data_IF_894425529873
#
_entry.id   IF_894425529873
#
_cell.length_a   1.000
_cell.length_b   1.000
_cell.length_c   1.000
_cell.angle_alpha   90.00
_cell.angle_beta   90.00
_cell.angle_gamma   90.00
#
_symmetry.space_group_name_H-M   'P 1'
#
loop_
_entity.id
_entity.type
_entity.pdbx_description
1 polymer ?
#
# COMPACT_ATOMS: atom_id res chain seq x y z
N UNK A 1 -25.17 -31.30 106.18
CA UNK A 1 -26.46 -32.46 106.94
C UNK A 1 -26.85 -32.46 105.61
N UNK A 2 -27.22 -33.78 105.01
CA UNK A 2 -28.26 -34.39 104.20
C UNK A 2 -29.85 -34.78 104.80
N UNK A 3 -30.89 -33.68 104.36
CA UNK A 3 -32.25 -33.78 104.38
C UNK A 3 -32.70 -34.48 103.44
N UNK A 4 -33.22 -35.95 103.77
CA UNK A 4 -33.94 -36.76 102.81
C UNK A 4 -35.49 -36.25 102.68
N UNK A 5 -36.10 -35.23 103.31
CA UNK A 5 -37.58 -34.83 102.79
C UNK A 5 -37.39 -33.12 102.43
N UNK A 6 -38.36 -32.59 101.87
CA UNK A 6 -38.69 -31.67 101.37
C UNK A 6 -38.25 -30.52 102.41
N UNK A 7 -38.24 -29.13 101.87
CA UNK A 7 -37.84 -28.20 102.29
C UNK A 7 -38.71 -27.18 101.83
N UNK A 8 -39.52 -26.49 102.99
CA UNK A 8 -40.59 -25.20 102.78
C UNK A 8 -39.90 -24.41 103.13
N UNK A 9 -39.61 -23.15 102.51
CA UNK A 9 -39.30 -21.90 103.35
C UNK A 9 -39.72 -20.86 102.83
N UNK A 10 -40.90 -20.51 103.95
CA UNK A 10 -42.13 -19.51 103.65
C UNK A 10 -41.41 -18.45 104.48
N UNK A 11 -41.29 -16.75 103.62
CA UNK A 11 -41.30 -15.62 104.34
C UNK A 11 -42.10 -15.05 103.93
N UNK A 12 -42.94 -13.86 104.45
CA UNK A 12 -43.43 -12.55 103.97
C UNK A 12 -42.68 -11.64 103.44
N UNK A 13 -41.44 -11.92 103.38
CA UNK A 13 -40.07 -11.19 102.84
C UNK A 13 -39.86 -11.03 101.76
N UNK A 14 -39.87 -10.44 100.78
CA UNK A 14 -39.68 -10.60 99.59
C UNK A 14 -38.24 -10.18 98.87
N UNK A 15 -37.49 -11.03 98.11
CA UNK A 15 -36.00 -11.22 98.17
C UNK A 15 -35.70 -10.04 96.86
N UNK A 16 -35.17 -8.97 97.35
CA UNK A 16 -34.55 -7.54 96.56
C UNK A 16 -32.85 -7.62 96.57
N UNK A 17 -32.12 -8.41 97.13
CA UNK A 17 -30.73 -8.06 97.05
C UNK A 17 -30.06 -9.62 97.91
N UNK A 18 -28.93 -9.87 98.09
CA UNK A 18 -28.01 -11.29 98.55
C UNK A 18 -28.21 -11.80 99.86
N UNK A 19 -28.73 -10.10 100.49
CA UNK A 19 -29.14 -10.45 102.15
C UNK A 19 -30.86 -9.98 102.71
N UNK A 20 -31.57 -10.13 101.78
CA UNK A 20 -33.10 -10.05 102.20
C UNK A 20 -33.52 -10.95 101.14
N UNK A 21 -34.52 -11.24 101.65
CA UNK A 21 -35.36 -13.55 101.27
C UNK A 21 -35.17 -14.27 102.28
N UNK A 22 -36.55 -15.21 101.72
CA UNK A 22 -36.53 -16.46 102.61
C UNK A 22 -35.46 -17.00 102.73
N UNK A 23 -34.57 -17.71 101.54
CA UNK A 23 -33.29 -18.00 101.84
C UNK A 23 -32.27 -17.49 101.29
N UNK A 24 -30.85 -16.98 101.99
CA UNK A 24 -29.64 -16.64 101.40
C UNK A 24 -28.17 -17.04 101.54
N UNK A 25 -27.72 -16.98 100.42
CA UNK A 25 -26.48 -17.89 100.50
C UNK A 25 -25.21 -16.76 101.09
N UNK A 26 -24.23 -17.20 101.96
CA UNK A 26 -23.73 -16.25 102.75
C UNK A 26 -21.99 -16.67 102.31
N UNK A 27 -21.07 -16.38 101.33
CA UNK A 27 -20.59 -17.09 100.18
C UNK A 27 -20.70 -18.10 99.77
N UNK A 28 -20.23 -18.50 98.40
CA UNK A 28 -20.72 -19.60 97.57
C UNK A 28 -21.99 -19.86 96.74
N UNK A 29 -22.29 -20.21 96.08
CA UNK A 29 -23.64 -20.65 95.37
C UNK A 29 -24.85 -21.55 96.09
N UNK A 30 -25.85 -21.91 95.74
CA UNK A 30 -26.96 -22.48 96.01
C UNK A 30 -26.74 -23.87 95.08
N UNK A 31 -26.50 -24.68 94.88
CA UNK A 31 -26.68 -25.66 93.99
C UNK A 31 -28.21 -26.54 94.25
N UNK A 32 -28.75 -26.19 92.70
CA UNK A 32 -30.19 -26.59 92.64
C UNK A 32 -29.92 -28.21 91.38
N UNK A 33 -30.17 -29.33 91.88
CA UNK A 33 -29.88 -30.16 91.13
C UNK A 33 -30.97 -30.51 90.32
N UNK A 34 -32.27 -29.85 90.00
CA UNK A 34 -33.15 -29.64 89.08
C UNK A 34 -33.92 -28.44 88.51
N UNK A 35 -35.35 -28.21 88.09
CA UNK A 35 -35.84 -27.46 87.61
C UNK A 35 -35.95 -26.33 89.01
N UNK A 36 -35.83 -24.82 88.63
CA UNK A 36 -35.91 -23.55 89.40
C UNK A 36 -36.61 -22.90 88.47
N UNK A 37 -38.09 -22.74 89.00
CA UNK A 37 -39.07 -22.36 88.78
C UNK A 37 -39.11 -20.90 89.49
N UNK A 38 -39.43 -19.46 89.01
CA UNK A 38 -39.80 -18.37 89.31
C UNK A 38 -41.10 -17.74 88.89
N UNK A 39 -41.99 -17.73 89.62
CA UNK A 39 -43.01 -17.01 89.53
C UNK A 39 -43.28 -15.44 89.39
N UNK A 40 -41.90 -14.94 89.67
CA UNK A 40 -42.00 -13.77 89.29
C UNK A 40 -40.28 -13.18 88.65
N UNK A 41 -39.48 -12.57 88.96
CA UNK A 41 -38.20 -11.80 88.07
C UNK A 41 -37.54 -13.19 88.65
N UNK A 42 -36.29 -13.33 87.67
CA UNK A 42 -35.20 -13.51 87.72
C UNK A 42 -33.99 -12.37 87.95
N UNK A 43 -34.00 -12.38 88.76
CA UNK A 43 -32.88 -10.75 89.40
C UNK A 43 -31.30 -11.60 88.97
N UNK A 44 -30.31 -10.98 88.45
CA UNK A 44 -29.05 -10.95 88.92
C UNK A 44 -28.47 -9.90 88.93
N UNK A 45 -27.48 -9.76 90.61
CA UNK A 45 -26.83 -8.76 90.64
C UNK A 45 -25.80 -8.81 90.78
N UNK A 46 -25.07 -7.60 90.71
CA UNK A 46 -23.00 -7.25 90.95
C UNK A 46 -23.10 -8.28 89.74
N UNK A 47 -23.29 -8.22 88.85
CA UNK A 47 -22.29 -8.51 87.46
C UNK A 47 -22.72 -9.59 86.76
N UNK A 48 -23.08 -10.73 87.57
CA UNK A 48 -23.26 -12.04 87.23
C UNK A 48 -24.13 -12.40 86.02
N UNK A 49 -24.16 -14.16 85.52
CA UNK A 49 -24.77 -14.66 84.26
C UNK A 49 -25.57 -15.48 84.67
N UNK A 50 -26.07 -16.07 83.74
CA UNK A 50 -27.49 -17.04 83.74
C UNK A 50 -26.83 -17.81 82.39
N UNK A 51 -26.00 -19.37 83.03
CA UNK A 51 -25.68 -20.37 82.26
C UNK A 51 -26.73 -21.56 81.99
N UNK A 52 -27.37 -21.64 80.32
CA UNK A 52 -28.17 -22.56 79.89
C UNK A 52 -27.47 -23.58 79.03
N UNK A 53 -27.04 -25.16 79.35
CA UNK A 53 -26.31 -25.90 78.67
C UNK A 53 -27.17 -26.95 78.24
N UNK A 54 -27.13 -27.65 77.36
CA UNK A 54 -27.34 -29.00 77.06
C UNK A 54 -27.37 -29.43 75.67
N UNK A 55 -27.96 -30.46 75.55
CA UNK A 55 -27.75 -31.75 74.22
C UNK A 55 -28.79 -31.52 73.68
N UNK A 56 -29.00 -30.07 72.73
CA UNK A 56 -30.11 -30.32 71.50
C UNK A 56 -31.81 -29.76 72.02
N UNK A 57 -31.57 -28.29 72.68
CA UNK A 57 -32.83 -27.84 72.43
C UNK A 57 -32.68 -26.62 72.46
N UNK A 58 -33.08 -25.58 71.61
CA UNK A 58 -32.79 -24.21 71.28
C UNK A 58 -33.78 -23.23 72.68
N UNK A 59 -32.96 -21.94 72.53
CA UNK A 59 -33.70 -21.04 73.79
C UNK A 59 -34.36 -19.83 72.96
N UNK A 60 -35.62 -19.48 73.68
CA UNK A 60 -36.65 -18.67 72.89
C UNK A 60 -36.78 -17.13 73.65
N UNK A 61 -36.84 -16.24 73.33
CA UNK A 61 -37.46 -15.05 74.09
C UNK A 61 -38.25 -14.49 73.04
N UNK A 62 -39.85 -13.81 73.90
CA UNK A 62 -40.95 -13.53 73.38
C UNK A 62 -41.44 -11.91 74.09
N UNK A 63 -41.27 -10.91 73.39
CA UNK A 63 -41.80 -9.64 73.61
C UNK A 63 -42.75 -8.86 72.73
N UNK A 64 -43.90 -8.65 73.13
CA UNK A 64 -44.91 -7.91 71.99
C UNK A 64 -44.33 -6.62 71.63
N UNK A 65 -44.02 -5.52 72.27
CA UNK A 65 -43.34 -4.37 72.20
C UNK A 65 -42.02 -4.07 71.78
N UNK A 66 -41.34 -5.31 71.14
CA UNK A 66 -40.05 -4.89 70.54
C UNK A 66 -39.07 -5.21 71.69
N UNK A 67 -37.77 -5.13 71.34
CA UNK A 67 -36.84 -5.48 72.21
C UNK A 67 -35.83 -3.99 71.91
N UNK A 68 -35.25 -3.40 72.71
CA UNK A 68 -34.23 -2.15 73.12
C UNK A 68 -32.94 -2.84 72.54
N UNK A 69 -32.46 -4.14 72.48
CA UNK A 69 -31.36 -4.34 71.81
C UNK A 69 -30.99 -5.91 72.10
N UNK A 70 -30.56 -6.84 71.45
CA UNK A 70 -30.24 -8.42 71.27
C UNK A 70 -28.37 -8.23 71.07
N UNK A 71 -27.68 -8.69 71.86
CA UNK A 71 -26.57 -9.37 71.96
C UNK A 71 -26.20 -11.02 71.72
N UNK A 72 -25.38 -11.44 70.71
CA UNK A 72 -25.91 -12.82 70.42
C UNK A 72 -23.91 -13.37 70.14
N UNK A 73 -23.74 -13.94 71.41
CA UNK A 73 -22.56 -14.53 70.99
C UNK A 73 -22.11 -16.21 71.51
N UNK A 74 -22.20 -16.83 70.40
CA UNK A 74 -22.20 -18.43 69.61
C UNK A 74 -21.13 -18.98 68.87
N UNK A 75 -20.46 -20.04 69.19
CA UNK A 75 -19.78 -20.25 68.03
C UNK A 75 -20.44 -20.89 66.35
N UNK A 76 -21.78 -20.89 66.98
CA UNK A 76 -21.91 -21.43 65.18
C UNK A 76 -23.44 -20.77 65.69
N UNK A 77 -23.96 -20.19 64.34
CA UNK A 77 -25.57 -20.05 64.09
C UNK A 77 -25.83 -20.90 62.72
N UNK A 78 -26.93 -21.59 63.11
CA UNK A 78 -27.47 -22.68 61.75
C UNK A 78 -28.04 -21.78 60.39
N UNK A 79 -28.99 -20.85 61.79
CA UNK A 79 -29.96 -19.73 60.75
C UNK A 79 -30.09 -18.14 61.35
N UNK A 80 -30.16 -17.52 60.50
CA UNK A 80 -30.40 -15.57 61.14
C UNK A 80 -31.89 -15.92 60.11
N UNK A 81 -32.77 -15.74 60.36
CA UNK A 81 -33.89 -15.75 60.23
C UNK A 81 -35.14 -13.55 60.30
N UNK A 82 -35.02 -13.01 59.37
CA UNK A 82 -35.33 -11.50 59.75
C UNK A 82 -36.56 -11.34 58.97
N UNK A 83 -37.77 -11.17 59.72
CA UNK A 83 -39.15 -11.52 59.18
C UNK A 83 -39.74 -9.60 59.53
N UNK A 84 -39.18 -8.38 58.81
CA UNK A 84 -39.48 -7.28 59.36
C UNK A 84 -40.45 -6.42 58.07
N UNK A 85 -40.96 -5.18 58.57
CA UNK A 85 -41.71 -4.76 57.33
C UNK A 85 -40.65 -3.66 58.00
N UNK A 86 -39.83 -2.78 58.27
CA UNK A 86 -38.87 -1.87 58.02
C UNK A 86 -37.60 -2.29 57.43
N UNK A 87 -36.27 -1.82 57.67
CA UNK A 87 -35.12 -1.69 56.78
C UNK A 87 -34.19 -2.04 57.90
N UNK A 88 -33.26 -2.96 57.28
CA UNK A 88 -31.90 -3.69 57.90
C UNK A 88 -30.83 -2.44 58.00
N UNK A 89 -30.69 -2.05 59.04
CA UNK A 89 -29.25 -1.13 58.91
C UNK A 89 -27.76 -1.38 59.84
N UNK A 90 -26.95 -1.25 59.15
CA UNK A 90 -25.09 -1.43 59.48
C UNK A 90 -24.56 -0.04 59.28
N UNK A 91 -23.99 0.30 60.72
CA UNK A 91 -23.54 1.91 61.22
C UNK A 91 -22.33 1.71 60.97
N UNK A 92 -21.50 0.73 60.97
CA UNK A 92 -19.92 0.94 61.08
C UNK A 92 -19.80 1.80 60.07
N UNK A 93 -18.50 2.08 60.05
CA UNK A 93 -17.56 3.21 58.96
C UNK A 93 -16.60 2.54 58.39
N UNK A 94 -16.09 1.58 58.16
CA UNK A 94 -15.22 0.84 57.40
C UNK A 94 -15.26 0.91 56.23
N UNK A 95 -14.39 1.82 55.25
CA UNK A 95 -14.44 1.94 53.86
C UNK A 95 -14.26 0.55 52.88
N UNK A 96 -14.83 0.36 52.05
CA UNK A 96 -14.63 -0.56 50.78
C UNK A 96 -13.99 -0.33 50.06
N UNK A 97 -13.07 -1.22 49.69
CA UNK A 97 -12.09 -1.45 48.59
C UNK A 97 -11.96 -3.46 48.12
N UNK A 98 -12.49 -3.86 49.22
CA UNK A 98 -12.21 -5.46 48.66
C UNK A 98 -14.03 -5.76 49.37
N UNK A 99 -14.05 -7.45 49.40
CA UNK A 99 -15.17 -8.14 49.89
C UNK A 99 -15.16 -8.13 51.45
N UNK A 100 -13.80 -8.16 52.03
CA UNK A 100 -13.69 -8.36 53.21
C UNK A 100 -13.60 -7.32 53.85
N UNK A 101 -13.51 -6.01 53.20
CA UNK A 101 -13.63 -4.77 53.94
C UNK A 101 -14.85 -4.08 53.85
N UNK A 102 -15.12 -3.29 54.73
CA UNK A 102 -15.90 -2.16 55.08
C UNK A 102 -17.11 -2.86 55.53
N UNK A 103 -18.26 -2.03 55.72
CA UNK A 103 -19.32 -2.48 56.62
C UNK A 103 -20.23 -3.46 56.49
N UNK A 104 -20.74 -3.76 55.64
CA UNK A 104 -21.32 -4.80 55.14
C UNK A 104 -20.70 -5.93 54.17
N UNK A 105 -20.30 -6.80 55.13
CA UNK A 105 -19.49 -8.25 54.75
C UNK A 105 -20.27 -9.21 53.93
N UNK A 106 -20.99 -9.35 52.78
CA UNK A 106 -21.56 -10.72 53.02
C UNK A 106 -20.86 -11.85 52.15
N UNK A 107 -19.90 -12.33 52.70
CA UNK A 107 -19.49 -13.40 51.75
C UNK A 107 -20.21 -14.30 51.45
N UNK A 108 -21.62 -14.55 51.32
CA UNK A 108 -22.29 -15.27 49.59
C UNK A 108 -22.98 -14.11 48.95
N UNK A 109 -23.00 -15.23 47.42
CA UNK A 109 -23.56 -13.96 46.66
C UNK A 109 -24.93 -12.82 47.70
N UNK A 110 -25.43 -11.91 46.79
CA UNK A 110 -26.67 -10.97 47.11
C UNK A 110 -27.47 -11.11 46.04
N UNK A 111 -28.23 -12.18 46.50
CA UNK A 111 -29.20 -12.96 45.56
C UNK A 111 -30.13 -11.67 45.50
N UNK A 112 -30.07 -10.36 44.19
CA UNK A 112 -31.42 -9.34 44.54
C UNK A 112 -31.98 -9.71 43.62
N UNK A 113 -33.42 -10.23 43.44
CA UNK A 113 -34.24 -10.50 42.17
C UNK A 113 -34.77 -9.13 41.86
N UNK A 114 -34.43 -7.77 42.89
CA UNK A 114 -34.67 -6.43 42.37
C UNK A 114 -32.90 -5.58 42.26
N UNK A 115 -32.71 -4.46 42.27
CA UNK A 115 -31.15 -4.11 41.80
C UNK A 115 -30.56 -3.60 43.48
N UNK A 116 -29.25 -3.47 42.97
CA UNK A 116 -28.10 -3.22 43.69
C UNK A 116 -27.35 -1.73 43.45
N UNK A 117 -27.23 -1.35 44.78
CA UNK A 117 -26.25 0.28 45.21
C UNK A 117 -25.69 0.32 45.86
N UNK A 118 -24.64 1.27 45.41
CA UNK A 118 -22.90 1.39 46.14
C UNK A 118 -22.24 2.54 46.13
N UNK A 119 -21.97 3.32 46.68
CA UNK A 119 -22.07 4.28 47.28
C UNK A 119 -20.32 4.96 47.16
N UNK A 120 -19.46 4.18 47.10
CA UNK A 120 -17.96 3.74 46.91
C UNK A 120 -17.50 3.75 45.81
N UNK A 121 -16.03 2.96 45.62
CA UNK A 121 -15.51 2.85 44.43
C UNK A 121 -16.76 1.48 43.76
N UNK A 122 -17.34 1.34 42.88
CA UNK A 122 -17.79 0.12 42.13
C UNK A 122 -17.30 -0.43 41.52
N UNK A 123 -16.17 -0.95 41.54
CA UNK A 123 -15.85 -2.18 41.42
C UNK A 123 -17.49 -3.65 40.65
N UNK A 124 -18.31 -2.73 40.23
CA UNK A 124 -18.97 -3.14 38.80
C UNK A 124 -17.93 -3.29 37.80
N UNK A 125 -17.59 -4.19 37.69
CA UNK A 125 -17.43 -4.96 36.12
C UNK A 125 -17.55 -4.03 34.78
N UNK A 126 -18.89 -2.65 35.52
CA UNK A 126 -19.13 -1.47 34.27
C UNK A 126 -19.83 -1.82 32.77
N UNK A 127 -20.14 -3.39 33.11
CA UNK A 127 -20.45 -4.54 32.22
C UNK A 127 -21.77 -4.39 32.47
N UNK A 128 -23.07 -4.05 31.41
CA UNK A 128 -24.23 -4.06 31.37
C UNK A 128 -24.09 -5.91 30.27
N UNK A 129 -24.04 -6.44 31.56
CA UNK A 129 -24.56 -7.81 30.78
C UNK A 129 -25.97 -8.05 30.82
N UNK A 130 -26.46 -8.00 29.07
CA UNK A 130 -27.61 -8.30 29.26
C UNK A 130 -27.50 -10.17 28.81
N UNK A 131 -28.50 -10.34 28.82
CA UNK A 131 -29.44 -11.71 28.57
C UNK A 131 -29.55 -11.70 27.38
N UNK A 132 -28.81 -11.66 26.49
CA UNK A 132 -29.60 -11.00 24.90
C UNK A 132 -28.40 -12.07 24.34
N UNK A 133 -29.03 -12.82 23.35
CA UNK A 133 -29.16 -13.65 22.37
C UNK A 133 -28.93 -12.78 20.84
N UNK A 134 -28.94 -11.37 20.87
CA UNK A 134 -29.22 -10.37 19.59
C UNK A 134 -27.76 -10.23 19.13
N UNK A 135 -27.15 -10.54 17.89
CA UNK A 135 -25.96 -10.02 17.24
C UNK A 135 -26.13 -8.68 17.33
N UNK A 136 -24.50 -8.29 17.78
CA UNK A 136 -23.86 -6.72 17.53
C UNK A 136 -24.43 -6.08 15.97
N UNK A 137 -25.43 -5.33 15.46
CA UNK A 137 -25.36 -4.32 14.74
C UNK A 137 -24.95 -3.02 14.85
N UNK A 138 -25.23 -2.37 16.52
CA UNK A 138 -24.90 -0.79 16.78
C UNK A 138 -24.29 -0.81 17.73
N UNK A 139 -23.59 0.15 18.42
CA UNK A 139 -22.81 0.47 19.51
C UNK A 139 -23.79 0.24 20.92
N UNK A 140 -25.18 -0.06 20.92
CA UNK A 140 -25.87 -0.20 21.63
C UNK A 140 -26.77 -1.50 21.82
N UNK A 141 -26.22 -2.03 20.69
CA UNK A 141 -26.32 -3.61 20.64
C UNK A 141 -25.49 -4.45 21.40
N UNK A 142 -25.74 -5.70 21.55
CA UNK A 142 -24.69 -6.61 22.48
C UNK A 142 -24.90 -7.04 23.97
N UNK A 143 -24.13 -7.87 24.44
CA UNK A 143 -24.41 -8.51 25.71
C UNK A 143 -23.26 -7.65 26.86
N UNK A 144 -22.26 -6.66 26.00
CA UNK A 144 -21.42 -6.20 27.10
C UNK A 144 -21.77 -4.69 26.09
N UNK A 145 -22.23 -3.76 26.77
CA UNK A 145 -22.43 -2.14 26.24
C UNK A 145 -21.37 -1.19 26.99
N UNK A 146 -20.35 -0.86 26.91
CA UNK A 146 -19.67 0.63 26.70
C UNK A 146 -20.18 1.55 26.36
N UNK A 147 -21.47 2.34 26.71
CA UNK A 147 -22.08 3.50 26.55
C UNK A 147 -21.65 4.08 26.54
N UNK A 148 -20.90 5.03 27.03
CA UNK A 148 -20.04 5.74 27.14
C UNK A 148 -18.63 5.67 27.60
N UNK A 149 -17.79 6.37 26.90
CA UNK A 149 -16.07 5.94 27.00
C UNK A 149 -15.54 5.24 25.67
N UNK A 150 -14.45 4.69 26.01
CA UNK A 150 -13.67 4.15 25.02
C UNK A 150 -13.05 2.63 26.03
N UNK A 151 -13.30 1.53 25.17
CA UNK A 151 -12.98 0.24 25.95
C UNK A 151 -11.35 0.10 26.09
N UNK A 152 -10.47 0.88 27.30
CA UNK A 152 -9.19 0.97 27.47
C UNK A 152 -9.04 -0.89 27.46
N UNK A 153 -8.06 -1.31 26.46
CA UNK A 153 -7.69 -2.64 26.33
C UNK A 153 -6.25 -2.45 26.46
N UNK A 154 -5.28 -2.36 27.67
CA UNK A 154 -4.67 -2.70 27.88
C UNK A 154 -3.38 -3.99 27.39
N UNK A 155 -4.18 -5.17 26.85
CA UNK A 155 -3.74 -6.45 26.44
C UNK A 155 -4.24 -6.53 24.64
N UNK A 156 -4.21 -7.68 24.32
CA UNK A 156 -5.04 -8.28 22.82
C UNK A 156 -6.54 -7.86 23.15
N UNK A 157 -7.12 -8.03 21.80
CA UNK A 157 -8.31 -8.37 21.52
C UNK A 157 -8.19 -9.39 20.34
N UNK A 158 -9.09 -10.61 20.50
CA UNK A 158 -9.44 -11.95 19.75
C UNK A 158 -10.84 -11.39 19.42
N UNK A 159 -11.70 -11.36 18.17
CA UNK A 159 -12.89 -11.41 17.76
C UNK A 159 -13.26 -12.10 17.11
N UNK A 160 -14.17 -13.51 17.58
CA UNK A 160 -14.56 -14.79 16.59
C UNK A 160 -15.46 -13.99 15.23
N UNK A 161 -15.91 -13.02 15.72
CA UNK A 161 -17.39 -12.79 14.74
C UNK A 161 -16.66 -11.11 13.83
N UNK A 162 -17.47 -10.73 13.20
CA UNK A 162 -17.26 -9.62 12.39
C UNK A 162 -16.89 -7.85 14.00
N UNK A 163 -15.94 -7.52 13.19
CA UNK A 163 -16.01 -6.57 13.99
C UNK A 163 -16.08 -5.13 13.07
N UNK A 164 -17.23 -4.03 13.61
CA UNK A 164 -17.68 -3.17 12.92
C UNK A 164 -17.18 -1.85 13.63
N UNK A 165 -16.47 -1.17 13.11
CA UNK A 165 -16.15 0.77 13.11
C UNK A 165 -17.09 1.26 12.09
N UNK A 166 -18.08 1.95 13.47
CA UNK A 166 -19.24 2.90 12.96
C UNK A 166 -18.76 4.30 12.77
N UNK A 167 -17.70 4.79 13.00
CA UNK A 167 -17.01 6.48 12.65
C UNK A 167 -16.82 6.20 11.47
N UNK A 168 -17.38 7.72 11.18
CA UNK A 168 -17.91 8.00 9.55
C UNK A 168 -16.46 8.78 9.38
N UNK A 169 -15.46 9.59 9.95
CA UNK A 169 -14.37 10.58 10.17
C UNK A 169 -13.44 9.46 9.14
N UNK A 170 -13.08 10.68 7.96
CA UNK A 170 -12.09 10.34 7.12
C UNK A 170 -10.74 10.43 7.28
N UNK A 171 -10.14 9.63 6.85
CA UNK A 171 -8.78 9.33 7.41
C UNK A 171 -7.58 10.52 5.94
N UNK A 172 -7.26 11.37 6.83
CA UNK A 172 -6.17 12.40 6.02
C UNK A 172 -4.82 11.99 6.19
N UNK A 173 -4.75 11.36 7.56
CA UNK A 173 -3.47 11.11 7.92
C UNK A 173 -3.48 9.89 8.67
N UNK A 174 -1.85 9.59 9.58
CA UNK A 174 -2.11 8.21 10.12
C UNK A 174 -2.45 8.79 11.67
N UNK A 175 -3.03 10.15 11.70
CA UNK A 175 -3.53 10.54 13.49
C UNK A 175 -5.19 10.99 13.21
N UNK A 176 -5.61 11.07 11.37
CA UNK A 176 -6.79 11.02 12.34
C UNK A 176 -7.99 9.77 11.12
N UNK A 177 -8.77 10.05 10.94
CA UNK A 177 -9.92 8.46 10.59
C UNK A 177 -10.80 7.81 11.92
N UNK A 178 -11.35 6.86 11.40
CA UNK A 178 -12.39 6.37 12.43
C UNK A 178 -11.53 5.10 12.74
N UNK A 179 -10.53 4.34 11.90
CA UNK A 179 -9.99 3.47 12.70
C UNK A 179 -8.33 3.58 12.67
N UNK A 180 -7.85 3.94 13.54
CA UNK A 180 -6.37 4.39 13.42
C UNK A 180 -5.06 3.55 14.18
N UNK A 181 -4.29 2.98 13.17
CA UNK A 181 -2.78 1.79 13.83
C UNK A 181 -2.24 2.53 14.05
N UNK A 182 -1.34 2.67 14.64
CA UNK A 182 0.37 3.06 14.81
C UNK A 182 1.13 2.80 14.44
N UNK A 183 1.10 1.15 14.54
CA UNK A 183 2.13 0.16 14.00
C UNK A 183 1.42 -0.03 12.33
N UNK A 184 2.23 -1.48 12.34
CA UNK A 184 1.96 -1.97 11.26
C UNK A 184 0.39 -2.63 11.14
N UNK A 185 -0.36 -2.99 10.04
CA UNK A 185 -1.37 -3.80 9.75
C UNK A 185 -1.28 -5.18 8.68
N UNK A 186 -1.20 -6.33 9.64
CA UNK A 186 -1.25 -7.61 8.77
C UNK A 186 -2.31 -8.49 8.04
N UNK A 187 -2.43 -8.45 7.16
CA UNK A 187 -4.09 -8.60 6.40
C UNK A 187 -3.61 -9.99 5.53
N UNK A 188 -4.30 -11.00 5.86
CA UNK A 188 -3.98 -12.38 5.55
C UNK A 188 -5.07 -12.54 4.29
N UNK A 189 -6.38 -12.06 4.16
CA UNK A 189 -7.23 -11.80 3.04
C UNK A 189 -7.16 -11.02 2.54
N UNK A 190 -7.96 -10.65 1.33
CA UNK A 190 -7.45 -9.25 0.63
C UNK A 190 -8.16 -7.99 1.61
N UNK A 191 -7.98 -6.62 0.73
CA UNK A 191 -8.42 -5.57 0.92
C UNK A 191 -9.42 -4.87 -0.09
N UNK A 192 -10.34 -4.46 0.19
CA UNK A 192 -11.54 -3.92 -0.71
C UNK A 192 -12.06 -2.61 -0.15
N UNK A 193 -11.52 -1.47 -0.38
CA UNK A 193 -11.66 -0.17 -0.44
C UNK A 193 -12.17 0.61 -1.13
N UNK A 194 -13.55 1.22 -0.95
CA UNK A 194 -14.65 2.21 -1.56
C UNK A 194 -13.76 3.63 -1.95
N UNK A 195 -12.92 4.08 -1.03
CA UNK A 195 -12.66 5.38 -1.18
C UNK A 195 -10.25 5.20 -2.11
N UNK A 196 -9.90 6.53 -1.06
CA UNK A 196 -8.89 6.89 -1.72
C UNK A 196 -7.84 5.96 -1.06
N UNK A 197 -6.96 5.38 -1.45
CA UNK A 197 -5.76 4.81 -0.72
C UNK A 197 -4.74 5.34 -0.68
N UNK A 198 -4.25 6.43 0.48
CA UNK A 198 -2.96 6.72 0.21
C UNK A 198 -1.81 6.41 0.54
N UNK A 199 -0.75 6.10 -0.04
CA UNK A 199 0.90 5.61 0.62
C UNK A 199 1.39 7.00 0.84
N UNK A 200 2.39 6.94 2.16
CA UNK A 200 2.68 8.78 2.35
C UNK A 200 3.95 8.25 2.36
N UNK A 201 4.37 7.13 2.43
CA UNK A 201 6.36 6.80 2.77
C UNK A 201 6.50 7.59 1.65
N UNK A 202 7.38 7.82 1.49
CA UNK A 202 8.22 9.03 0.55
C UNK A 202 10.03 7.95 0.09
N UNK A 203 9.61 6.91 0.48
CA UNK A 203 10.97 6.32 -0.33
C UNK A 203 10.86 5.67 -1.59
N UNK A 204 12.04 6.20 -2.24
CA UNK A 204 12.26 6.27 -3.73
C UNK A 204 12.44 4.62 -4.19
N UNK A 205 11.43 4.29 -5.61
CA UNK A 205 11.81 2.89 -5.60
C UNK A 205 13.13 3.00 -6.71
N UNK A 206 13.85 2.10 -6.26
CA UNK A 206 15.08 1.81 -7.31
C UNK A 206 14.90 0.48 -8.01
N UNK A 207 14.06 -0.42 -7.41
CA UNK A 207 13.80 -1.73 -7.89
C UNK A 207 12.45 -2.57 -7.29
N UNK A 208 11.96 -3.76 -7.50
CA UNK A 208 10.14 -4.12 -6.83
C UNK A 208 10.02 -4.57 -5.54
N UNK A 209 11.86 -4.29 -4.83
CA UNK A 209 11.26 -4.43 -3.52
C UNK A 209 11.84 -3.69 -2.40
N UNK A 210 11.67 -2.45 -3.08
CA UNK A 210 12.08 -0.79 -3.14
C UNK A 210 10.66 0.06 -2.55
N UNK A 211 10.83 1.25 -1.93
CA UNK A 211 9.96 2.11 -2.26
C UNK A 211 8.86 1.85 -1.63
N UNK A 212 7.90 2.89 -1.46
CA UNK A 212 6.36 2.98 -0.74
C UNK A 212 5.48 2.11 -0.99
N UNK A 213 4.93 1.70 -2.23
CA UNK A 213 4.20 0.57 -2.26
C UNK A 213 4.96 -0.58 -3.28
N UNK A 214 5.12 -1.24 -2.77
CA UNK A 214 5.61 -3.14 -3.05
C UNK A 214 4.45 -3.92 -3.58
N UNK A 215 4.44 -4.56 -4.37
CA UNK A 215 3.34 -5.14 -5.46
C UNK A 215 4.56 -6.28 -6.08
N UNK A 216 3.80 -7.75 -5.36
CA UNK A 216 4.98 -8.80 -5.66
C UNK A 216 4.38 -9.52 -7.07
N UNK A 217 3.73 -9.24 -7.03
CA UNK A 217 2.36 -9.74 -8.26
C UNK A 217 2.28 -8.82 -9.13
N UNK A 218 1.22 -8.69 -10.08
CA UNK A 218 0.51 -8.51 -10.85
C UNK A 218 -0.05 -7.10 -10.45
N UNK A 219 0.08 -5.87 -10.92
CA UNK A 219 -1.05 -4.48 -10.96
C UNK A 219 -2.00 -4.41 -11.88
N UNK A 220 -3.31 -4.72 -11.67
CA UNK A 220 -4.15 -4.63 -13.05
C UNK A 220 -4.80 -2.39 -12.48
N UNK A 221 -4.72 -2.04 -13.78
CA UNK A 221 -5.76 -0.91 -13.36
C UNK A 221 -6.63 -0.12 -14.50
N UNK A 222 -7.61 -0.59 -14.63
CA UNK A 222 -8.36 -0.07 -15.10
C UNK A 222 -9.06 0.94 -15.60
N UNK A 223 -8.20 2.10 -15.18
CA UNK A 223 -8.23 3.49 -15.72
C UNK A 223 -6.94 3.78 -15.66
N UNK A 224 -6.82 5.52 -15.87
CA UNK A 224 -5.24 6.17 -16.59
C UNK A 224 -4.46 6.30 -14.99
N UNK A 225 -3.26 6.03 -15.34
CA UNK A 225 -2.08 5.97 -14.52
C UNK A 225 -1.10 7.48 -14.49
N UNK A 226 -1.46 8.26 -13.45
CA UNK A 226 -0.92 9.73 -13.37
C UNK A 226 0.75 9.64 -12.78
N UNK A 227 2.16 9.79 -13.56
CA UNK A 227 3.06 9.39 -12.63
C UNK A 227 3.70 10.75 -13.02
N UNK A 228 4.71 11.02 -11.84
CA UNK A 228 4.87 12.73 -11.67
C UNK A 228 6.62 12.22 -11.84
N UNK A 229 7.06 11.02 -11.42
CA UNK A 229 8.15 10.47 -11.59
C UNK A 229 8.70 9.38 -13.17
N UNK A 230 9.63 9.11 -13.05
CA UNK A 230 9.81 7.87 -13.77
C UNK A 230 9.00 6.57 -14.01
N UNK A 231 8.49 6.17 -14.79
CA UNK A 231 8.41 5.15 -15.03
C UNK A 231 8.90 4.00 -15.76
N UNK A 232 9.56 3.31 -15.13
CA UNK A 232 11.12 1.82 -15.34
C UNK A 232 10.26 0.82 -15.82
N UNK A 233 9.99 0.38 -16.63
CA UNK A 233 9.62 -1.23 -17.09
C UNK A 233 10.71 -2.48 -17.44
N UNK A 234 10.70 -3.09 -16.61
CA UNK A 234 11.51 -4.11 -16.71
C UNK A 234 11.57 -5.30 -17.84
N UNK A 235 11.82 -5.87 -17.83
CA UNK A 235 11.81 -7.66 -19.01
C UNK A 235 12.35 -7.69 -19.84
N UNK A 236 11.47 -8.74 -21.09
CA UNK A 236 12.32 -9.74 -22.49
C UNK A 236 12.70 -8.16 -23.44
N UNK A 237 13.37 -8.72 -24.47
CA UNK A 237 13.73 -7.55 -25.49
C UNK A 237 12.12 -7.98 -26.51
N UNK A 238 11.77 -6.76 -26.97
CA UNK A 238 10.56 -6.87 -27.72
C UNK A 238 11.68 -7.50 -28.95
N UNK A 239 10.87 -8.17 -30.17
CA UNK A 239 11.16 -8.80 -31.40
C UNK A 239 8.85 -8.38 -32.06
N UNK A 240 8.09 -8.31 -31.71
CA UNK A 240 6.87 -7.96 -31.80
C UNK A 240 6.17 -7.35 -31.78
N UNK A 241 4.91 -6.87 -31.48
CA UNK A 241 4.16 -5.92 -30.56
C UNK A 241 3.40 -6.82 -29.72
N UNK A 242 3.29 -8.19 -29.64
CA UNK A 242 3.20 -8.83 -28.07
C UNK A 242 4.50 -9.16 -27.42
N UNK A 243 5.14 -9.06 -27.68
CA UNK A 243 6.37 -9.11 -26.96
C UNK A 243 7.33 -7.71 -26.42
N UNK A 244 8.41 -7.83 -25.20
CA UNK A 244 8.68 -6.71 -24.75
C UNK A 244 8.23 -6.32 -23.36
N UNK A 245 8.97 -5.60 -22.38
CA UNK A 245 8.85 -5.02 -20.95
C UNK A 245 7.27 -4.35 -21.13
N UNK A 246 7.56 -3.11 -22.36
CA UNK A 246 6.62 -2.12 -22.43
C UNK A 246 5.44 -2.63 -23.92
N UNK A 247 4.24 -3.06 -24.07
CA UNK A 247 3.23 -3.53 -24.56
C UNK A 247 2.19 -2.38 -24.90
N UNK A 248 2.42 -1.76 -25.90
CA UNK A 248 0.85 -0.86 -26.03
C UNK A 248 0.14 -1.45 -27.10
N UNK A 249 -0.98 -1.66 -27.05
CA UNK A 249 -2.19 -2.12 -27.93
C UNK A 249 -2.48 -0.91 -29.38
N UNK A 250 -3.51 0.36 -28.25
CA UNK A 250 -3.66 1.12 -29.16
C UNK A 250 -2.88 2.53 -30.19
N UNK A 251 -1.78 2.45 -29.44
CA UNK A 251 -0.52 3.19 -29.76
C UNK A 251 -0.14 4.41 -28.41
N UNK A 252 1.16 4.59 -28.84
CA UNK A 252 1.68 5.82 -27.75
C UNK A 252 1.86 6.90 -28.32
N UNK A 253 1.03 8.14 -27.51
CA UNK A 253 1.24 9.68 -28.10
C UNK A 253 2.35 9.95 -27.05
N UNK A 254 3.69 10.59 -28.32
CA UNK A 254 4.50 11.29 -27.20
C UNK A 254 4.65 12.94 -27.50
N UNK A 255 4.50 13.54 -26.74
CA UNK A 255 4.80 15.07 -27.41
C UNK A 255 5.89 15.70 -27.19
N UNK A 256 7.04 15.07 -26.39
CA UNK A 256 8.34 15.16 -26.59
C UNK A 256 9.12 14.34 -27.51
N UNK A 257 10.59 14.43 -27.43
CA UNK A 257 11.31 13.39 -28.12
C UNK A 257 10.76 11.99 -27.78
N UNK A 258 11.42 10.99 -28.62
CA UNK A 258 11.43 9.75 -28.35
C UNK A 258 13.05 9.54 -28.64
N UNK A 259 13.78 8.73 -27.48
CA UNK A 259 15.39 8.22 -27.86
C UNK A 259 15.21 6.83 -28.15
N UNK A 260 15.58 6.25 -28.74
CA UNK A 260 15.86 4.68 -29.05
C UNK A 260 17.11 4.48 -28.77
N UNK A 261 17.33 3.80 -28.47
CA UNK A 261 19.02 2.90 -28.42
C UNK A 261 18.90 2.06 -29.52
N UNK A 262 17.96 1.34 -29.61
CA UNK A 262 17.66 0.38 -30.42
C UNK A 262 17.00 0.26 -32.03
N UNK A 263 16.52 -0.82 -32.72
CA UNK A 263 15.70 -0.11 -33.84
C UNK A 263 14.29 0.26 -33.75
N UNK A 264 13.92 1.16 -34.53
CA UNK A 264 12.19 1.54 -34.65
C UNK A 264 12.15 -0.01 -35.89
N UNK A 265 11.11 -0.76 -35.64
CA UNK A 265 9.80 -0.72 -36.60
C UNK A 265 8.67 -0.82 -36.52
N UNK A 266 8.32 -0.66 -37.81
CA UNK A 266 7.19 -0.21 -38.27
C UNK A 266 6.80 -0.75 -39.83
N UNK A 267 5.74 -0.98 -40.03
CA UNK A 267 5.15 -0.48 -41.72
C UNK A 267 5.26 0.20 -42.41
N UNK A 268 5.10 1.37 -41.46
CA UNK A 268 5.19 2.99 -42.13
C UNK A 268 5.98 3.79 -41.02
N UNK A 269 7.18 4.55 -41.14
CA UNK A 269 7.66 5.48 -40.23
C UNK A 269 7.59 6.59 -40.52
N UNK A 270 6.77 7.77 -40.32
CA UNK A 270 6.59 9.01 -40.81
C UNK A 270 7.48 9.89 -40.02
N UNK A 271 8.32 10.46 -40.84
CA UNK A 271 9.22 11.41 -39.82
C UNK A 271 8.53 12.79 -40.85
N UNK A 272 8.26 13.56 -40.09
CA UNK A 272 7.55 14.75 -41.09
C UNK A 272 8.50 15.88 -41.50
N UNK A 273 8.42 17.19 -42.08
CA UNK A 273 9.32 17.70 -43.22
C UNK A 273 10.62 17.86 -42.79
N UNK A 274 11.21 17.44 -41.19
CA UNK A 274 12.42 17.50 -41.12
C UNK A 274 13.02 16.61 -41.85
N UNK A 275 14.21 16.57 -41.68
CA UNK A 275 15.49 15.72 -42.49
C UNK A 275 15.68 14.66 -41.08
N UNK A 276 15.25 12.61 -41.43
CA UNK A 276 15.74 12.30 -40.89
C UNK A 276 16.87 12.20 -40.25
N UNK A 277 17.31 12.87 -39.48
CA UNK A 277 19.09 13.06 -38.81
C UNK A 277 19.69 11.24 -39.04
N UNK A 278 19.88 10.92 -39.91
CA UNK A 278 21.16 9.65 -39.85
C UNK A 278 22.20 9.68 -39.67
N UNK A 279 21.96 9.72 -38.32
CA UNK A 279 23.11 8.60 -37.37
C UNK A 279 23.70 7.49 -38.41
N UNK A 280 24.38 7.24 -39.48
CA UNK A 280 25.42 6.49 -40.26
C UNK A 280 24.08 5.41 -40.62
N UNK A 281 23.44 6.16 -42.02
CA UNK A 281 23.68 5.54 -43.03
C UNK A 281 24.61 4.38 -43.36
N UNK A 282 24.87 3.71 -42.90
CA UNK A 282 25.77 2.51 -44.02
C UNK A 282 24.81 2.06 -45.22
N UNK A 283 24.51 2.73 -46.11
CA UNK A 283 24.69 2.85 -47.32
C UNK A 283 26.21 2.47 -47.73
N UNK A 284 26.03 0.57 -47.12
CA UNK A 284 27.39 -0.03 -48.29
C UNK A 284 26.35 -0.51 -49.53
N UNK A 285 26.67 1.21 -50.23
CA UNK A 285 25.92 1.48 -51.71
C UNK A 285 26.54 0.49 -52.71
N UNK A 286 26.29 -1.07 -52.59
CA UNK A 286 26.75 -1.88 -53.40
C UNK A 286 26.70 -1.43 -54.80
N UNK A 287 27.65 -0.80 -55.52
CA UNK A 287 27.91 0.07 -57.16
C UNK A 287 27.38 -1.12 -57.88
N UNK A 288 26.24 -0.31 -58.49
CA UNK A 288 26.72 0.83 -59.57
C UNK A 288 25.00 1.35 -58.72
N UNK A 289 25.41 3.07 -58.34
CA UNK A 289 24.54 3.78 -58.19
C UNK A 289 24.28 4.33 -59.66
N UNK A 290 22.44 4.17 -60.45
CA UNK A 290 21.72 5.21 -61.16
C UNK A 290 22.01 5.90 -61.06
N UNK A 291 21.95 7.53 -61.79
CA UNK A 291 22.19 8.39 -61.96
C UNK A 291 21.29 8.48 -63.17
N UNK A 292 20.75 10.25 -63.32
CA UNK A 292 19.58 10.21 -64.49
C UNK A 292 19.88 9.65 -65.88
N UNK A 293 18.44 9.01 -65.95
CA UNK A 293 18.30 8.70 -67.36
C UNK A 293 18.36 10.09 -68.87
N UNK A 294 19.30 10.11 -69.78
CA UNK A 294 19.55 11.05 -70.05
C UNK A 294 18.46 11.25 -71.46
N UNK A 295 18.04 9.92 -71.89
CA UNK A 295 17.64 9.47 -72.93
C UNK A 295 16.40 10.66 -73.76
N UNK A 296 15.77 11.35 -72.50
CA UNK A 296 15.05 12.11 -73.23
C UNK A 296 15.24 13.60 -73.79
N UNK A 297 16.84 13.64 -73.19
CA UNK A 297 17.41 14.77 -73.56
C UNK A 297 18.46 14.71 -74.85
N UNK A 298 18.32 14.01 -75.26
CA UNK A 298 19.18 13.68 -76.93
C UNK A 298 18.30 14.28 -77.98
N UNK A 299 18.75 15.09 -78.53
CA UNK A 299 19.02 15.94 -79.43
C UNK A 299 19.65 16.45 -80.77
N UNK A 300 20.76 15.19 -81.07
CA UNK A 300 21.57 15.50 -81.93
C UNK A 300 22.94 16.40 -82.14
N UNK A 301 21.93 17.53 -80.94
CA UNK A 301 23.40 18.70 -80.72
C UNK A 301 23.31 19.13 -79.31
N UNK A 302 22.80 18.80 -78.29
CA UNK A 302 23.49 18.83 -76.82
C UNK A 302 24.41 17.69 -76.67
N UNK A 303 25.60 17.97 -76.15
CA UNK A 303 26.66 17.27 -75.61
C UNK A 303 26.90 17.05 -73.98
N UNK A 304 26.06 18.02 -73.80
CA UNK A 304 26.56 18.09 -72.02
C UNK A 304 25.18 18.22 -70.93
N UNK A 305 25.45 17.11 -69.74
CA UNK A 305 24.29 17.07 -69.55
C UNK A 305 24.67 17.00 -67.91
N UNK A 306 23.49 17.85 -67.28
CA UNK A 306 23.76 17.78 -65.57
C UNK A 306 23.50 15.95 -65.10
N UNK A 307 24.29 16.15 -63.83
CA UNK A 307 24.21 14.57 -63.09
C UNK A 307 23.31 14.59 -61.89
N UNK A 308 22.41 13.85 -61.97
CA UNK A 308 21.56 14.30 -60.61
C UNK A 308 20.98 12.82 -60.39
N UNK A 309 20.82 12.61 -58.87
CA UNK A 309 20.05 11.65 -58.65
C UNK A 309 19.14 12.05 -57.66
N UNK A 310 17.63 11.38 -58.40
CA UNK A 310 16.13 12.08 -57.45
C UNK A 310 16.22 13.80 -57.81
N UNK A 311 16.66 14.35 -59.00
CA UNK A 311 16.95 16.11 -58.53
C UNK A 311 17.93 16.60 -58.30
N UNK A 312 18.39 15.68 -57.53
CA UNK A 312 19.70 16.19 -56.84
C UNK A 312 21.11 16.00 -57.38
N UNK A 313 21.25 17.55 -57.16
CA UNK A 313 22.64 17.55 -58.19
C UNK A 313 23.93 16.68 -57.66
N UNK A 314 25.07 15.97 -58.06
CA UNK A 314 25.44 15.01 -58.13
C UNK A 314 26.56 16.19 -57.67
N UNK A 315 27.83 15.99 -56.72
CA UNK A 315 29.38 16.80 -56.58
C UNK A 315 30.22 15.73 -56.07
N UNK A 316 31.04 16.08 -56.10
CA UNK A 316 32.34 15.07 -56.13
C UNK A 316 33.32 14.48 -56.80
N UNK A 317 32.49 13.73 -58.23
CA UNK A 317 32.62 13.16 -59.11
C UNK A 317 34.34 14.10 -59.79
N UNK A 318 35.35 13.22 -59.42
CA UNK A 318 36.46 14.22 -59.85
C UNK A 318 37.66 13.29 -61.04
N UNK A 319 36.88 12.21 -61.30
CA UNK A 319 37.29 11.22 -62.53
C UNK A 319 36.24 10.53 -63.48
N UNK A 320 36.38 10.52 -64.69
CA UNK A 320 35.39 10.44 -65.47
C UNK A 320 35.07 8.35 -65.66
N UNK A 321 36.54 7.65 -64.81
CA UNK A 321 36.39 6.38 -64.79
C UNK A 321 35.14 6.34 -63.74
N UNK A 322 34.75 7.07 -62.94
CA UNK A 322 33.93 6.96 -61.71
C UNK A 322 32.59 6.96 -62.40
N UNK A 323 32.26 7.11 -63.74
CA UNK A 323 31.03 6.51 -64.30
C UNK A 323 31.27 5.85 -65.32
N UNK A 324 29.96 4.77 -65.55
CA UNK A 324 29.38 4.16 -66.47
C UNK A 324 28.43 4.80 -67.37
N UNK A 325 28.73 5.21 -68.97
CA UNK A 325 28.10 5.49 -69.71
C UNK A 325 27.53 4.73 -70.83
N UNK A 326 26.35 4.56 -71.04
CA UNK A 326 26.01 4.03 -72.03
C UNK A 326 24.76 4.49 -73.01
N UNK A 327 25.46 4.62 -74.44
CA UNK A 327 24.63 4.74 -75.49
C UNK A 327 24.06 3.49 -76.41
N UNK A 328 22.72 3.80 -76.79
CA UNK A 328 22.11 2.76 -77.68
C UNK A 328 22.67 1.43 -77.78
N UNK A 329 22.91 0.64 -76.41
CA UNK A 329 23.32 -0.21 -76.04
C UNK A 329 24.68 -0.32 -76.09
N UNK A 330 25.60 0.51 -76.24
CA UNK A 330 27.20 0.38 -76.06
C UNK A 330 27.44 1.30 -75.04
N UNK A 331 28.47 0.83 -74.31
CA UNK A 331 29.27 1.57 -73.46
C UNK A 331 30.37 2.58 -74.31
N UNK A 332 30.05 3.83 -73.80
CA UNK A 332 31.41 5.15 -73.96
C UNK A 332 32.93 4.83 -72.72
N UNK A 333 33.90 5.29 -73.57
CA UNK A 333 35.19 5.20 -73.27
C UNK A 333 35.16 6.44 -71.85
N UNK A 334 35.77 6.18 -70.82
CA UNK A 334 36.01 7.54 -70.32
C UNK A 334 37.18 7.56 -70.69
N UNK A 335 37.62 9.03 -71.26
CA UNK A 335 38.74 9.98 -71.80
C UNK A 335 38.93 9.00 -72.98
N UNK A 336 38.63 9.66 -74.11
CA UNK A 336 38.82 9.35 -75.64
C UNK A 336 40.75 10.08 -75.86
N UNK A 337 41.26 9.70 -76.37
CA UNK A 337 42.64 9.52 -76.79
C UNK A 337 42.46 10.76 -78.33
N UNK A 338 42.72 12.45 -78.00
CA UNK A 338 42.53 13.42 -78.94
C UNK A 338 43.67 13.19 -80.16
N UNK A 339 43.50 12.85 -81.04
CA UNK A 339 44.74 12.42 -82.01
C UNK A 339 44.60 13.56 -82.95
N UNK A 340 45.29 15.20 -82.40
CA UNK A 340 45.24 16.35 -82.88
C UNK A 340 46.62 16.72 -83.40
N UNK A 341 47.00 16.68 -84.91
CA UNK A 341 47.81 17.24 -85.29
C UNK A 341 47.70 19.11 -85.36
N UNK A 342 49.00 19.83 -84.58
CA UNK A 342 48.85 21.37 -84.39
C UNK A 342 47.90 22.09 -85.51
N UNK A 343 47.38 21.52 -86.53
CA UNK A 343 46.87 22.71 -87.50
C UNK A 343 45.83 22.09 -88.13
N UNK A 344 44.84 20.92 -87.85
CA UNK A 344 43.71 20.51 -87.96
C UNK A 344 42.80 20.34 -86.91
N UNK A 345 41.24 21.48 -87.23
CA UNK A 345 40.61 20.66 -86.26
C UNK A 345 40.14 19.28 -86.03
N UNK A 346 39.92 19.13 -84.57
CA UNK A 346 39.92 17.53 -83.96
C UNK A 346 38.53 17.08 -84.73
N UNK A 347 38.50 16.31 -85.44
CA UNK A 347 36.91 15.51 -85.87
C UNK A 347 37.62 13.86 -85.56
N UNK A 348 36.64 13.34 -84.69
CA UNK A 348 36.84 12.23 -84.01
C UNK A 348 37.30 11.76 -83.02
N UNK A 349 36.49 11.87 -82.00
CA UNK A 349 36.63 11.49 -80.48
C UNK A 349 35.36 10.42 -80.39
N UNK A 350 35.44 9.49 -81.49
CA UNK A 350 34.68 8.30 -81.77
C UNK A 350 33.92 7.47 -80.23
N UNK A 351 32.80 7.80 -79.62
CA UNK A 351 32.21 7.23 -79.03
C UNK A 351 32.77 7.18 -77.04
N UNK A 352 33.28 8.43 -76.71
CA UNK A 352 33.86 9.17 -75.60
C UNK A 352 32.94 10.05 -74.22
N UNK A 353 33.55 9.80 -73.28
CA UNK A 353 32.82 10.86 -72.56
C UNK A 353 33.99 11.10 -71.51
N UNK A 354 33.52 12.63 -70.97
CA UNK A 354 34.08 13.19 -69.80
C UNK A 354 33.05 13.76 -68.50
N UNK A 355 33.69 13.98 -67.92
CA UNK A 355 33.38 14.22 -66.09
C UNK A 355 33.79 15.97 -66.38
N UNK A 356 32.85 16.90 -66.17
CA UNK A 356 32.76 18.30 -66.04
C UNK A 356 32.41 18.79 -64.40
N UNK A 357 32.97 19.72 -63.86
CA UNK A 357 32.59 20.39 -63.21
C UNK A 357 32.45 21.88 -63.30
N UNK A 358 31.44 22.42 -63.11
CA UNK A 358 31.32 24.06 -63.70
C UNK A 358 31.24 24.76 -61.85
N UNK A 359 31.18 25.92 -62.17
CA UNK A 359 31.37 26.98 -60.53
C UNK A 359 30.53 26.74 -59.69
N UNK A 360 29.12 25.63 -59.98
CA UNK A 360 28.43 25.82 -58.77
C UNK A 360 28.86 23.83 -58.42
N UNK A 361 29.96 23.55 -58.30
CA UNK A 361 30.20 21.88 -57.59
C UNK A 361 29.30 21.10 -58.20
N UNK A 362 28.66 21.22 -58.89
CA UNK A 362 28.05 20.27 -59.52
C UNK A 362 28.78 19.35 -60.98
N UNK A 363 28.68 18.35 -60.71
CA UNK A 363 29.41 17.87 -62.54
C UNK A 363 28.31 17.05 -63.51
N UNK A 364 28.83 17.22 -64.68
CA UNK A 364 27.90 17.22 -65.79
C UNK A 364 28.78 16.20 -66.64
N UNK A 365 28.04 15.47 -67.36
CA UNK A 365 28.97 14.43 -68.42
C UNK A 365 28.40 15.23 -70.00
N UNK A 366 29.85 15.01 -70.21
CA UNK A 366 29.63 15.47 -71.65
C UNK A 366 30.02 14.21 -72.65
N UNK A 367 29.74 14.52 -73.15
CA UNK A 367 29.47 13.02 -74.70
C UNK A 367 30.05 13.75 -75.80
N UNK A 368 31.17 13.07 -76.27
CA UNK A 368 32.17 14.31 -77.20
C UNK A 368 31.33 13.95 -78.42
N UNK A 369 30.22 12.71 -78.75
CA UNK A 369 29.43 12.82 -80.09
C UNK A 369 28.11 13.05 -79.58
N UNK A 370 26.88 14.01 -79.43
CA UNK A 370 26.09 14.48 -79.15
C UNK A 370 24.94 13.19 -79.27
N UNK A 371 24.07 12.47 -78.65
CA UNK A 371 23.28 11.54 -78.54
C UNK A 371 22.35 11.72 -79.67
N UNK A 372 21.75 10.99 -80.86
CA UNK A 372 20.84 11.41 -81.59
C UNK A 372 19.01 11.34 -80.96
N UNK A 373 18.07 11.96 -81.35
CA UNK A 373 16.72 11.85 -80.94
C UNK A 373 16.68 10.50 -81.08
N UNK A 374 16.10 9.88 -79.60
CA UNK A 374 15.39 8.70 -79.75
C UNK A 374 16.71 7.82 -78.67
N UNK A 375 17.55 8.11 -78.78
CA UNK A 375 18.79 7.51 -78.74
C UNK A 375 18.60 7.18 -76.88
N UNK A 376 18.95 5.89 -76.41
CA UNK A 376 18.95 5.62 -74.79
C UNK A 376 20.22 6.00 -73.96
N UNK A 377 20.38 6.76 -73.14
CA UNK A 377 21.42 7.10 -72.58
C UNK A 377 21.20 7.18 -71.24
N UNK A 378 22.22 6.18 -70.73
CA UNK A 378 21.86 5.87 -69.22
C UNK A 378 23.51 5.88 -68.64
N UNK A 379 23.38 6.45 -67.29
CA UNK A 379 24.92 6.68 -66.68
C UNK A 379 24.53 6.43 -65.27
N UNK A 380 25.60 5.64 -65.06
CA UNK A 380 25.84 5.12 -63.71
C UNK A 380 27.13 5.27 -63.15
N UNK A 381 27.46 5.77 -61.74
CA UNK A 381 28.34 5.89 -60.70
C UNK A 381 28.61 4.55 -60.93
N UNK A 382 29.77 4.07 -60.79
CA UNK A 382 30.29 2.66 -60.84
C UNK A 382 31.78 2.72 -59.45
N UNK A 383 32.38 3.93 -58.82
CA UNK A 383 33.12 4.35 -58.07
C UNK A 383 33.00 5.85 -57.66
N UNK A 384 34.06 5.98 -57.01
CA UNK A 384 34.09 7.21 -56.12
C UNK A 384 36.02 7.66 -56.04
N UNK A 385 36.25 7.70 -57.50
CA UNK A 385 37.86 8.51 -57.27
C UNK A 385 37.99 9.55 -56.27
N UNK A 386 39.62 9.53 -55.66
CA UNK A 386 39.78 10.62 -54.79
C UNK A 386 41.14 11.60 -55.54
N UNK A 387 41.66 11.33 -56.45
CA UNK A 387 42.39 11.77 -57.31
C UNK A 387 41.76 11.82 -58.62
N UNK A 388 42.27 13.13 -59.29
CA UNK A 388 42.23 13.31 -60.73
C UNK A 388 43.26 12.43 -61.33
N UNK A 389 42.87 11.41 -62.55
CA UNK A 389 44.05 11.12 -63.62
C UNK A 389 43.71 12.08 -64.50
N UNK A 390 45.18 12.89 -64.56
CA UNK A 390 45.94 13.70 -65.68
C UNK A 390 46.52 12.44 -67.19
N UNK A 391 46.41 13.21 -68.06
CA UNK A 391 47.08 12.62 -69.20
C UNK A 391 47.67 14.29 -69.55
N UNK A 392 49.35 13.70 -69.39
CA UNK A 392 49.77 14.65 -70.60
C UNK A 392 50.22 14.47 -71.70
N UNK A 393 50.15 15.23 -72.85
CA UNK A 393 50.56 14.78 -73.88
C UNK A 393 51.95 15.02 -74.43
N UNK A 394 52.71 14.15 -74.70
CA UNK A 394 53.86 14.16 -74.98
C UNK A 394 54.57 15.53 -75.64
N UNK A 395 54.12 16.38 -75.76
CA UNK A 395 54.66 17.24 -76.60
C UNK A 395 54.43 18.98 -75.79
N UNK A 396 55.48 19.66 -75.54
CA UNK A 396 55.28 20.96 -74.62
C UNK A 396 55.28 21.94 -75.43
N UNK A 397 55.21 22.31 -75.80
CA UNK A 397 55.27 23.94 -76.57
C UNK A 397 56.68 24.30 -76.45
N UNK A 398 57.64 23.70 -76.43
CA UNK A 398 59.18 24.05 -76.64
C UNK A 398 60.01 23.23 -77.76
N UNK A 399 58.94 22.25 -78.65
CA UNK A 399 59.49 21.21 -80.18
C UNK A 399 58.34 21.93 -80.91
N UNK A 400 58.37 23.14 -81.56
CA UNK A 400 58.22 23.86 -82.66
C UNK A 400 59.59 24.28 -83.17
N UNK A 401 60.63 23.23 -83.99
CA UNK A 401 61.17 23.95 -84.63
C UNK A 401 60.68 24.68 -86.16
N UNK A 402 60.34 25.75 -86.39
CA UNK A 402 60.74 26.33 -87.85
C UNK A 402 61.61 26.01 -88.03
N UNK A 403 61.92 25.77 -89.36
CA UNK A 403 63.56 25.40 -90.61
C UNK A 403 63.41 25.30 -91.64
N UNK A 404 63.58 26.33 -92.60
CA UNK A 404 63.37 26.18 -93.52
C UNK A 404 62.02 26.12 -94.61
#
# INVERSE_FOLDING_TARGET
TTVGGNIIITSNNAATSTITGALQIVNGGLGVGGATVIGGELSVVNGQYISVAGSGGGTRIRRDGGLNGLDLQTSFISRLFISDSGPVTITTSSSTFSTVTGALQVSGGVGIGGGLFVGGTFTNTGITVHNNNTAVATTNSGALQVVNGGVGIGGGIVVGGVSTVTNTTAASSTNTGALQVLGGVGIWGGIVSSGINTVTNATSATSTVTGALQIAGGLGVGGTIYSSGQIIVGGTSTNSTNTGALQVIGGVGISGGLFVGGIITGTNVFIGPWAAVTSTVATASLWPIMLNELSNQADGLRSVFPLLIDQTAVTGLIDSKDLQVMVNGQYLAPYVREKGLPWINTVNAYRGFRVVTTGTSQNWVVLYNAPDIGSQVVVSQVNISTTTQVRSYPYSASAIALGE
#
